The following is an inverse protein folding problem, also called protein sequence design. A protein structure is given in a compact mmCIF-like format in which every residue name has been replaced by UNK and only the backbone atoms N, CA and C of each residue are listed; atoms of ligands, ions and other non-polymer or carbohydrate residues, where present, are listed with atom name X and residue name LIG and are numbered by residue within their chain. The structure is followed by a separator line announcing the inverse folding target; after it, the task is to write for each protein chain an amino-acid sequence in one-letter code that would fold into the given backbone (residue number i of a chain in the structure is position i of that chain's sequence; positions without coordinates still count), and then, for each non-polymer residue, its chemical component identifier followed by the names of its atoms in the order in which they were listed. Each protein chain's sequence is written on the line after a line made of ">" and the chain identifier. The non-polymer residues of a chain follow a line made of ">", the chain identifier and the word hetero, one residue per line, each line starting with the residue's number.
data_IF_743465033956
#
_entry.id   IF_743465033956
#
_cell.length_a   1.000
_cell.length_b   1.000
_cell.length_c   1.000
_cell.angle_alpha   90.00
_cell.angle_beta   90.00
_cell.angle_gamma   90.00
#
_symmetry.space_group_name_H-M   'P 1'
#
loop_
_entity.id
_entity.type
_entity.pdbx_description
1 polymer ?
#
# COMPACT_ATOMS: atom_id res chain seq x y z
N UNK A 1 7.55 -5.95 -0.25
CA UNK A 1 6.57 -4.49 -0.97
C UNK A 1 7.67 -3.95 -0.16
N UNK A 2 7.51 -2.08 -0.33
CA UNK A 2 8.55 -1.43 0.23
C UNK A 2 7.30 -0.49 1.25
N UNK A 3 7.88 -0.89 2.51
CA UNK A 3 6.88 -0.29 4.09
C UNK A 3 6.57 1.54 3.56
N UNK A 4 7.65 2.00 3.17
CA UNK A 4 7.59 3.46 2.78
C UNK A 4 6.67 3.73 1.60
N UNK A 5 6.84 3.18 0.67
CA UNK A 5 5.77 3.51 -0.13
C UNK A 5 4.12 3.12 -0.71
N UNK A 6 4.39 2.02 0.72
CA UNK A 6 2.77 1.74 1.01
C UNK A 6 2.01 2.62 1.80
N UNK A 7 3.08 2.85 2.83
CA UNK A 7 1.97 4.32 3.33
C UNK A 7 2.27 5.28 2.72
N UNK A 8 3.09 6.10 1.81
CA UNK A 8 2.87 7.35 1.04
C UNK A 8 1.63 7.39 -0.13
N UNK A 9 1.11 5.81 -0.25
CA UNK A 9 0.46 5.17 -0.94
C UNK A 9 -1.17 5.21 -0.50
N UNK A 10 -0.95 5.12 0.47
CA UNK A 10 -2.02 5.35 1.77
C UNK A 10 -2.39 6.99 2.59
N UNK A 11 -1.49 7.41 2.20
CA UNK A 11 -1.71 8.65 2.71
C UNK A 11 -1.87 9.92 1.35
N UNK A 12 -1.87 9.26 0.18
CA UNK A 12 -1.90 10.45 -1.15
C UNK A 12 -3.47 9.66 -1.35
N UNK A 13 -3.96 10.98 -1.61
CA UNK A 13 -4.98 10.82 -2.17
C UNK A 13 -5.45 10.26 -3.74
N UNK A 14 -4.29 10.30 -4.51
CA UNK A 14 -3.51 10.29 -5.71
C UNK A 14 -3.87 8.47 -5.86
N UNK A 15 -4.80 8.10 -5.94
CA UNK A 15 -4.49 6.43 -6.83
C UNK A 15 -3.53 6.10 -7.20
N UNK A 16 -2.29 5.21 -6.54
CA UNK A 16 -0.98 4.72 -6.69
C UNK A 16 -1.43 2.93 -7.44
N UNK A 17 -1.15 2.65 -8.62
CA UNK A 17 -1.16 1.29 -8.88
C UNK A 17 -0.32 0.81 -8.31
N UNK A 18 -0.71 -0.18 -6.91
CA UNK A 18 0.27 -1.30 -6.22
C UNK A 18 0.02 -2.56 -7.25
N UNK A 19 1.09 -3.12 -7.86
CA UNK A 19 1.28 -4.63 -8.33
C UNK A 19 1.57 -5.55 -6.88
N UNK A 20 0.91 -6.01 -6.70
CA UNK A 20 1.50 -7.25 -5.79
C UNK A 20 0.99 -8.71 -6.48
N UNK A 21 2.37 -9.76 -6.48
CA UNK A 21 2.14 -10.88 -7.14
C UNK A 21 1.84 -11.13 -8.75
N UNK A 22 1.76 -9.68 -9.31
CA UNK A 22 1.02 -9.41 -10.72
C UNK A 22 -0.35 -9.02 -10.61
N UNK A 23 -1.23 -9.26 -9.65
CA UNK A 23 -2.47 -7.98 -9.25
C UNK A 23 -2.35 -6.85 -9.03
N UNK A 24 -3.11 -5.93 -9.49
CA UNK A 24 -3.01 -4.78 -9.25
C UNK A 24 -3.81 -4.43 -7.99
N UNK A 25 -3.47 -4.40 -6.86
CA UNK A 25 -3.83 -4.02 -5.41
C UNK A 25 -3.97 -2.47 -4.98
N UNK A 26 -5.07 -2.33 -4.59
CA UNK A 26 -5.59 -0.83 -3.61
C UNK A 26 -4.80 -1.24 -2.28
N UNK A 27 -3.91 -0.45 -1.70
CA UNK A 27 -3.68 0.15 -0.45
C UNK A 27 -4.87 0.83 0.47
N UNK A 28 -5.67 0.04 0.86
CA UNK A 28 -6.67 1.11 1.97
C UNK A 28 -5.82 1.84 3.35
N UNK A 29 -4.93 1.02 3.99
CA UNK A 29 -4.57 1.25 5.04
C UNK A 29 -3.46 0.12 5.49
N UNK A 30 -1.87 1.00 5.92
CA UNK A 30 -0.50 0.14 6.23
C UNK A 30 -0.53 0.33 7.48
N UNK A 31 -0.26 -0.54 8.35
CA UNK A 31 -0.23 -1.07 9.93
C UNK A 31 1.29 -1.07 9.81
N UNK A 32 1.85 0.36 10.41
CA UNK A 32 3.39 0.55 10.66
C UNK A 32 3.99 -0.58 11.97
N UNK A 33 3.24 -0.88 12.73
CA UNK A 33 3.72 -1.69 13.45
C UNK A 33 4.11 -2.90 12.99
N UNK A 34 3.33 -3.72 11.91
CA UNK A 34 3.65 -4.89 11.81
C UNK A 34 3.98 -5.41 10.02
N UNK A 35 4.02 -3.61 9.51
CA UNK A 35 4.55 -3.71 7.96
C UNK A 35 3.64 -4.82 7.51
N UNK A 36 2.04 -4.41 7.42
CA UNK A 36 0.91 -5.21 7.10
C UNK A 36 -0.01 -4.20 6.54
N UNK A 37 -0.15 -4.34 4.94
CA UNK A 37 -1.06 -3.48 3.95
C UNK A 37 -2.28 -4.08 3.96
N UNK A 38 -3.46 -3.46 4.30
CA UNK A 38 -4.50 -3.86 3.83
C UNK A 38 -5.23 -3.43 2.74
N UNK A 39 -5.83 -4.17 1.65
CA UNK A 39 -5.92 -3.97 0.44
C UNK A 39 -7.34 -4.11 0.61
#
# INVERSE_FOLDING_TARGET
>A
MNEQRAKEIAASPIMANVIHEGVPIYIQHVDDANGIARI
#
